data_IF_257163948720
#
_entry.id   IF_257163948720
#
_cell.length_a   1.000
_cell.length_b   1.000
_cell.length_c   1.000
_cell.angle_alpha   90.00
_cell.angle_beta   90.00
_cell.angle_gamma   90.00
#
_symmetry.space_group_name_H-M   'P 1'
#
loop_
_entity.id
_entity.type
_entity.pdbx_description
1 polymer ?
#
# COMPACT_ATOMS: atom_id res chain seq x y z
N UNK A 1 -12.35 -5.23 -14.32
CA UNK A 1 -11.13 -4.60 -14.28
C UNK A 1 -9.77 -5.66 -14.50
N UNK A 2 -8.93 -4.98 -15.68
CA UNK A 2 -7.70 -5.92 -16.03
C UNK A 2 -6.62 -6.08 -15.33
N UNK A 3 -6.32 -6.87 -14.29
CA UNK A 3 -5.92 -6.89 -12.89
C UNK A 3 -4.47 -7.29 -13.38
N UNK A 4 -3.84 -8.00 -14.94
CA UNK A 4 -2.57 -7.66 -15.31
C UNK A 4 -2.43 -5.69 -15.73
N UNK A 5 -3.69 -5.22 -16.50
CA UNK A 5 -3.26 -4.01 -16.76
C UNK A 5 -2.93 -2.93 -15.87
N UNK A 6 -3.46 -3.43 -15.04
CA UNK A 6 -3.54 -2.51 -13.43
C UNK A 6 -1.97 -2.92 -12.88
N UNK A 7 -1.41 -4.24 -13.03
CA UNK A 7 -0.24 -4.27 -12.15
C UNK A 7 1.12 -3.77 -13.15
N UNK A 8 0.40 -3.55 -14.35
CA UNK A 8 1.77 -2.98 -15.33
C UNK A 8 1.45 -1.76 -15.10
N UNK A 9 0.67 -1.25 -14.98
CA UNK A 9 0.74 0.46 -14.74
C UNK A 9 0.85 0.88 -13.02
N UNK A 10 0.50 0.08 -12.07
CA UNK A 10 0.45 0.42 -10.91
C UNK A 10 1.48 -0.28 -10.40
N UNK A 11 2.55 -1.01 -10.56
CA UNK A 11 3.55 -1.36 -9.90
C UNK A 11 4.84 -0.84 -9.54
N UNK A 12 4.76 -0.08 -10.07
CA UNK A 12 6.22 1.16 -9.75
C UNK A 12 5.53 2.84 -9.23
N UNK A 13 4.41 2.81 -8.65
CA UNK A 13 3.69 3.27 -8.09
C UNK A 13 3.46 3.41 -7.01
N UNK A 14 3.33 4.69 -6.23
CA UNK A 14 3.24 4.35 -4.59
C UNK A 14 2.27 5.72 -4.18
N UNK A 15 1.54 4.93 -3.00
CA UNK A 15 0.60 5.78 -2.22
C UNK A 15 1.57 6.27 -1.09
N UNK A 16 1.16 7.63 -0.29
CA UNK A 16 1.41 7.68 0.89
C UNK A 16 0.69 6.40 1.95
N UNK A 17 1.40 6.78 3.41
CA UNK A 17 1.24 5.96 4.24
C UNK A 17 -0.57 6.19 4.41
N UNK A 18 -0.99 7.65 4.86
CA UNK A 18 -2.52 7.75 4.78
C UNK A 18 -3.36 7.46 3.95
N UNK A 19 -3.28 7.46 2.67
CA UNK A 19 -3.90 7.56 1.41
C UNK A 19 -4.08 5.42 1.38
N UNK A 20 -2.91 5.37 1.98
CA UNK A 20 -3.14 3.85 2.04
C UNK A 20 -3.55 2.86 3.07
N UNK A 21 -3.81 3.58 4.12
CA UNK A 21 -4.67 3.49 4.96
C UNK A 21 -5.93 4.28 5.18
N UNK A 22 -6.53 4.92 4.18
CA UNK A 22 -7.74 5.22 3.75
C UNK A 22 -8.28 4.50 2.78
N UNK A 23 -7.80 3.83 1.68
CA UNK A 23 -7.81 2.95 1.22
C UNK A 23 -8.08 1.41 1.51
N UNK A 24 -7.33 1.37 2.05
CA UNK A 24 -7.22 -0.37 2.92
C UNK A 24 -8.48 -0.65 3.75
N UNK A 25 -8.74 0.33 4.41
CA UNK A 25 -10.28 0.71 5.22
C UNK A 25 -9.20 0.75 7.27
N UNK A 26 -8.69 0.93 7.26
CA UNK A 26 -7.92 1.48 8.34
C UNK A 26 -6.27 1.28 9.00
N UNK A 27 -5.99 1.73 9.87
CA UNK A 27 -4.51 1.60 10.02
C UNK A 27 -4.27 -0.01 10.73
N UNK A 28 -5.11 -0.43 11.47
CA UNK A 28 -4.83 -2.06 11.73
C UNK A 28 -4.80 -2.60 10.45
N UNK A 29 -5.22 -3.05 9.87
CA UNK A 29 -5.79 -3.57 9.01
C UNK A 29 -4.69 -3.60 7.83
N UNK A 30 -4.13 -2.01 7.73
CA UNK A 30 -3.48 -1.74 6.90
C UNK A 30 -1.69 -2.55 7.20
N UNK A 31 -1.40 -2.29 8.87
CA UNK A 31 -0.42 -2.18 9.57
C UNK A 31 -0.10 -4.51 9.38
N UNK A 32 -1.35 -5.24 9.44
CA UNK A 32 -1.46 -6.84 9.35
C UNK A 32 -1.00 -6.68 7.59
N UNK A 33 -1.47 -6.22 6.46
CA UNK A 33 -1.11 -6.27 5.52
C UNK A 33 0.18 -6.26 4.97
N UNK A 34 0.95 -5.08 5.80
CA UNK A 34 2.21 -4.90 5.74
C UNK A 34 3.04 -5.87 6.25
N UNK A 35 2.81 -6.26 7.61
CA UNK A 35 3.37 -7.48 8.41
C UNK A 35 2.87 -8.30 7.26
N UNK A 36 1.97 -9.14 6.52
CA UNK A 36 1.96 -10.09 5.96
C UNK A 36 2.75 -10.27 4.41
N UNK A 37 3.52 -9.01 4.12
CA UNK A 37 3.81 -8.94 2.92
C UNK A 37 2.77 -8.81 1.56
N UNK A 38 1.91 -8.32 2.13
CA UNK A 38 0.66 -8.38 0.87
C UNK A 38 0.79 -7.07 0.40
N UNK A 39 1.25 -6.12 1.41
CA UNK A 39 1.67 -4.84 0.57
C UNK A 39 3.24 -4.71 1.09
N UNK A 40 3.89 -4.42 -0.70
CA UNK A 40 5.35 -3.77 -0.56
C UNK A 40 5.44 -2.49 0.22
N UNK A 41 6.46 -1.96 0.62
CA UNK A 41 6.45 -0.52 1.34
C UNK A 41 7.91 -0.34 1.35
N UNK A 42 8.27 1.05 0.95
CA UNK A 42 9.41 1.54 1.45
C UNK A 42 9.45 2.30 2.38
N UNK A 43 10.56 2.64 3.55
CA UNK A 43 10.25 3.99 4.45
C UNK A 43 11.88 4.54 4.45
N UNK A 44 11.66 5.73 4.27
CA UNK A 44 13.35 6.65 3.75
C UNK A 44 13.92 6.69 5.08
N UNK A 45 13.21 6.16 6.23
CA UNK A 45 13.78 6.09 7.44
C UNK A 45 13.14 5.16 8.53
N UNK A 46 13.88 4.86 9.56
CA UNK A 46 13.88 3.85 10.69
C UNK A 46 12.65 4.62 11.75
N UNK A 47 12.56 6.20 11.79
CA UNK A 47 11.97 6.50 12.16
C UNK A 47 10.23 6.58 12.69
N UNK A 48 9.35 6.28 13.21
CA UNK A 48 7.91 6.20 13.45
C UNK A 48 7.17 7.36 12.73
N UNK A 49 7.67 8.28 12.06
CA UNK A 49 7.30 8.94 11.37
C UNK A 49 7.83 9.11 9.78
N UNK A 50 8.88 8.64 9.37
CA UNK A 50 9.57 8.43 8.40
C UNK A 50 8.24 8.36 6.57
N UNK A 51 8.91 8.94 6.27
CA UNK A 51 7.53 8.56 4.67
C UNK A 51 7.71 7.44 4.04
N UNK A 52 6.65 6.85 4.03
CA UNK A 52 6.48 5.66 3.39
C UNK A 52 6.08 5.41 2.08
N UNK A 53 6.29 4.84 1.05
CA UNK A 53 6.02 4.84 -0.35
C UNK A 53 5.71 3.26 -0.46
N UNK A 54 3.73 3.12 -0.24
CA UNK A 54 3.33 1.90 -0.20
C UNK A 54 2.98 1.46 -1.75
N UNK A 55 3.21 0.29 -2.43
CA UNK A 55 2.90 -0.49 -3.63
C UNK A 55 1.04 0.27 -3.88
N UNK A 56 1.29 1.15 -4.80
CA UNK A 56 -0.04 1.35 -5.47
C UNK A 56 -0.81 0.15 -5.88
N UNK A 57 -0.61 -0.89 -6.90
CA UNK A 57 -1.46 -1.84 -7.06
C UNK A 57 -1.57 -2.98 -6.12
N UNK A 58 -0.58 -3.36 -4.77
CA UNK A 58 -0.46 -4.13 -3.37
C UNK A 58 -1.63 -3.14 -2.70
N UNK A 59 -1.74 -1.79 -2.30
CA UNK A 59 -3.09 -1.44 -1.85
C UNK A 59 -4.07 -1.36 -2.59
N UNK A 60 -4.62 -1.23 -3.81
CA UNK A 60 -5.95 -1.16 -4.83
C UNK A 60 -6.27 -2.53 -4.89
N UNK A 61 -5.49 -3.85 -4.75
CA UNK A 61 -6.00 -4.99 -4.62
C UNK A 61 -6.61 -5.46 -3.10
N UNK A 62 -5.95 -4.94 -2.18
CA UNK A 62 -6.69 -4.64 -0.53
C UNK A 62 -7.31 -3.90 -0.47
N UNK A 63 -8.06 -3.08 -1.22
CA UNK A 63 -9.06 -2.01 -0.71
C UNK A 63 -10.09 -2.73 -0.04
N UNK A 64 -10.20 -1.97 0.95
CA UNK A 64 -12.10 -2.28 1.58
C UNK A 64 -12.66 -0.87 1.11
N UNK A 65 -14.25 -1.94 0.43
CA UNK A 65 -15.46 -0.84 0.12
C UNK A 65 -15.74 -0.27 1.20
#
# INVERSE_FOLDING_TARGET
>A
MNEEILKIVLNDKSFSKDESVSIVGGLRRFTELCAKGLIRYNKASSSQNGRWKCNAYDVLKNASL
#
